data_IF_388502121979
#
_entry.id   IF_388502121979
#
_cell.length_a   1.000
_cell.length_b   1.000
_cell.length_c   1.000
_cell.angle_alpha   90.00
_cell.angle_beta   90.00
_cell.angle_gamma   90.00
#
_symmetry.space_group_name_H-M   'P 1'
#
loop_
_entity.id
_entity.type
_entity.pdbx_description
1 polymer ?
#
# COMPACT_ATOMS: atom_id res chain seq x y z
N UNK A 1 -4.34 8.07 14.39
CA UNK A 1 -4.84 7.52 12.87
C UNK A 1 -3.60 7.90 11.83
N UNK A 2 -2.87 6.58 11.08
CA UNK A 2 -2.25 6.37 10.53
C UNK A 2 -2.22 7.46 9.32
N UNK A 3 -0.92 8.18 9.29
CA UNK A 3 -0.08 9.10 8.58
C UNK A 3 0.67 8.63 7.58
N UNK A 4 -0.23 7.78 6.29
CA UNK A 4 0.24 7.12 5.21
C UNK A 4 1.33 8.37 4.24
N UNK A 5 2.77 7.58 4.22
CA UNK A 5 3.60 7.78 3.75
C UNK A 5 4.13 6.57 2.46
N UNK A 6 4.77 7.04 1.22
CA UNK A 6 5.42 5.58 0.98
C UNK A 6 6.58 6.28 0.43
N UNK A 7 7.37 5.34 -0.37
CA UNK A 7 8.71 5.26 -0.97
C UNK A 7 8.62 4.09 -2.27
N UNK A 8 8.44 4.81 -3.53
CA UNK A 8 8.64 4.09 -4.64
C UNK A 8 9.97 3.48 -5.59
N UNK A 9 9.92 2.64 -6.09
CA UNK A 9 11.25 2.20 -6.16
C UNK A 9 11.34 0.90 -6.68
N UNK A 10 12.57 0.12 -7.04
CA UNK A 10 13.02 -1.47 -7.27
C UNK A 10 13.56 -1.67 -6.41
N UNK A 11 13.15 -3.16 -6.22
CA UNK A 11 13.11 -3.77 -5.04
C UNK A 11 14.75 -4.05 -5.39
N UNK A 12 16.14 -3.55 -4.36
CA UNK A 12 16.90 -4.39 -4.77
C UNK A 12 17.96 -5.64 -4.18
N UNK A 13 17.26 -5.66 -3.28
CA UNK A 13 17.36 -6.90 -1.48
C UNK A 13 16.65 -7.47 -1.09
N UNK A 14 16.10 -8.48 -0.83
CA UNK A 14 15.34 -9.02 -0.14
C UNK A 14 16.13 -10.20 1.11
N UNK A 15 16.34 -10.24 2.22
CA UNK A 15 17.04 -10.49 3.41
C UNK A 15 15.73 -11.04 4.36
N UNK A 16 16.49 -11.98 5.49
CA UNK A 16 16.14 -12.27 6.18
C UNK A 16 16.12 -11.04 7.53
N UNK A 17 15.16 -11.06 8.24
CA UNK A 17 15.25 -10.27 9.52
C UNK A 17 14.63 -10.45 10.58
N UNK A 18 15.54 -10.63 11.30
CA UNK A 18 15.25 -11.57 12.70
C UNK A 18 14.76 -10.55 13.24
N UNK A 19 13.72 -11.00 13.87
CA UNK A 19 12.40 -10.30 14.94
C UNK A 19 12.38 -11.06 16.43
N UNK A 20 13.18 -10.95 17.45
CA UNK A 20 13.32 -11.54 19.04
C UNK A 20 14.04 -12.72 18.72
N UNK A 21 13.65 -13.59 19.98
CA UNK A 21 15.03 -14.83 19.88
C UNK A 21 14.20 -16.19 19.69
N UNK A 22 12.54 -15.89 19.48
CA UNK A 22 11.79 -16.97 19.19
C UNK A 22 12.27 -17.62 18.07
N UNK A 23 12.29 -19.26 18.15
CA UNK A 23 12.42 -19.80 16.61
C UNK A 23 11.25 -19.46 16.26
N UNK A 24 9.94 -19.69 16.51
CA UNK A 24 9.16 -19.30 15.68
C UNK A 24 8.52 -18.33 14.85
N UNK A 25 9.17 -17.31 15.39
CA UNK A 25 9.20 -15.94 14.23
C UNK A 25 10.48 -15.95 13.33
N UNK A 26 11.51 -16.80 13.57
CA UNK A 26 12.63 -17.28 12.37
C UNK A 26 11.84 -17.23 11.28
N UNK A 27 11.90 -16.52 9.80
CA UNK A 27 11.15 -16.58 8.70
C UNK A 27 10.33 -15.72 8.28
N UNK A 28 9.54 -15.24 9.12
CA UNK A 28 8.13 -14.54 9.41
C UNK A 28 8.65 -12.98 8.86
N UNK A 29 9.81 -12.56 8.91
CA UNK A 29 10.23 -10.90 8.62
C UNK A 29 11.53 -11.44 7.61
N UNK A 30 10.79 -10.35 6.36
CA UNK A 30 11.84 -9.65 6.06
C UNK A 30 12.30 -8.29 5.50
N UNK A 31 13.89 -8.19 5.45
CA UNK A 31 13.70 -6.92 4.66
C UNK A 31 14.11 -6.51 3.58
N UNK A 32 13.03 -5.56 2.54
CA UNK A 32 13.30 -5.10 1.42
C UNK A 32 13.75 -3.87 1.48
N UNK A 33 15.25 -3.86 0.71
CA UNK A 33 15.64 -2.63 0.06
C UNK A 33 15.35 -1.76 -0.98
N UNK A 34 14.35 -1.10 -1.25
CA UNK A 34 14.13 -0.36 -2.27
C UNK A 34 15.16 0.91 -2.41
N UNK A 35 15.20 1.24 -3.82
CA UNK A 35 15.96 2.12 -4.18
C UNK A 35 15.00 2.94 -5.81
N UNK A 36 15.43 3.99 -5.56
CA UNK A 36 14.59 5.25 -6.30
C UNK A 36 15.27 5.36 -7.63
N UNK A 37 16.48 4.97 -7.55
CA UNK A 37 17.37 5.44 -9.21
C UNK A 37 18.22 7.01 -8.57
N UNK A 38 17.67 7.40 -7.84
CA UNK A 38 18.22 8.94 -7.56
C UNK A 38 18.70 9.00 -6.27
N UNK A 39 19.29 8.24 -5.62
CA UNK A 39 20.31 8.10 -4.77
C UNK A 39 19.40 7.74 -3.44
N UNK A 40 18.27 7.49 -3.46
CA UNK A 40 17.33 7.29 -2.82
C UNK A 40 17.11 5.91 -2.45
N UNK A 41 17.57 5.68 -0.87
CA UNK A 41 17.46 3.50 -0.19
C UNK A 41 16.39 3.73 0.88
N UNK A 42 15.77 2.69 0.65
CA UNK A 42 14.89 2.88 2.10
C UNK A 42 14.71 1.41 2.10
N UNK A 43 14.83 0.85 3.56
CA UNK A 43 14.81 -0.45 4.18
C UNK A 43 13.38 -0.46 4.51
N UNK A 44 12.42 -1.58 3.88
CA UNK A 44 10.79 -1.98 4.45
C UNK A 44 11.43 -3.38 4.98
N UNK A 45 10.75 -3.23 6.46
CA UNK A 45 10.67 -4.39 7.34
C UNK A 45 8.83 -5.15 6.99
N UNK A 46 9.35 -6.10 6.01
CA UNK A 46 7.98 -6.73 5.95
C UNK A 46 7.52 -7.70 6.42
N UNK A 47 6.30 -7.98 7.51
CA UNK A 47 5.99 -8.90 8.55
C UNK A 47 4.85 -9.69 7.89
N UNK A 48 4.11 -10.48 8.89
CA UNK A 48 2.83 -10.91 8.40
C UNK A 48 1.71 -10.63 8.19
N UNK A 49 1.68 -9.30 8.39
CA UNK A 49 0.54 -8.61 8.62
C UNK A 49 0.54 -7.51 7.46
N UNK A 50 1.89 -7.27 7.07
CA UNK A 50 2.05 -6.39 5.64
C UNK A 50 1.31 -6.75 4.48
N UNK A 51 0.21 -5.64 3.49
CA UNK A 51 -1.20 -6.19 3.47
C UNK A 51 0.10 -5.96 2.02
N UNK A 52 -0.18 -7.06 1.18
CA UNK A 52 0.09 -7.55 -0.43
C UNK A 52 -0.94 -7.12 -1.28
N UNK A 53 -0.69 -5.86 -1.99
CA UNK A 53 -2.33 -5.63 -2.93
C UNK A 53 -2.67 -7.18 -3.85
N UNK A 54 -3.65 -7.40 -4.26
CA UNK A 54 -3.71 -8.94 -5.24
C UNK A 54 -2.87 -10.07 -4.68
N UNK A 55 -1.86 -9.36 -3.45
CA UNK A 55 -1.19 -10.65 -2.81
C UNK A 55 -0.36 -11.24 -3.41
N UNK A 56 0.24 -9.95 -4.52
CA UNK A 56 1.31 -10.45 -5.93
C UNK A 56 2.48 -11.03 -4.74
N UNK A 57 3.11 -11.65 -5.60
CA UNK A 57 4.61 -12.30 -4.97
C UNK A 57 5.74 -11.16 -5.51
N UNK A 58 6.24 -10.07 -4.45
CA UNK A 58 7.66 -9.40 -4.99
C UNK A 58 8.67 -9.93 -4.88
N UNK A 59 9.57 -9.64 -5.86
CA UNK A 59 11.06 -10.57 -6.28
C UNK A 59 12.09 -9.29 -6.68
N UNK A 60 13.14 -9.47 -6.71
CA UNK A 60 14.25 -8.64 -6.51
C UNK A 60 13.95 -8.08 -7.71
N UNK A 61 14.56 -6.82 -8.38
CA UNK A 61 13.48 -6.32 -9.52
C UNK A 61 12.56 -5.68 -9.75
N UNK A 62 11.33 -6.31 -9.24
CA UNK A 62 10.52 -5.42 -9.38
C UNK A 62 10.25 -4.35 -8.95
N UNK A 63 9.29 -3.82 -9.39
CA UNK A 63 8.64 -2.18 -9.38
C UNK A 63 8.10 -2.63 -8.04
N UNK A 64 7.65 -1.04 -6.82
CA UNK A 64 7.05 -1.11 -6.10
C UNK A 64 6.85 0.28 -5.34
N UNK A 65 5.32 0.19 -4.83
CA UNK A 65 5.23 1.33 -3.98
C UNK A 65 5.19 0.70 -2.48
N UNK A 66 5.98 1.30 -1.39
CA UNK A 66 5.85 0.51 -0.40
C UNK A 66 5.05 1.47 0.60
N UNK A 67 4.07 1.75 1.41
CA UNK A 67 3.09 2.13 2.28
C UNK A 67 3.80 2.33 4.09
N UNK A 68 4.06 3.18 4.31
CA UNK A 68 4.45 2.80 5.74
C UNK A 68 3.81 4.21 7.06
N UNK A 69 3.68 4.40 7.89
CA UNK A 69 2.82 5.03 8.47
C UNK A 69 4.49 6.10 9.61
N UNK A 70 4.33 7.23 8.52
CA UNK A 70 4.79 8.30 8.84
C UNK A 70 5.22 9.09 10.60
N UNK A 71 4.00 8.73 11.47
CA UNK A 71 3.90 9.07 12.93
C UNK A 71 4.39 7.82 13.46
N UNK A 72 5.06 6.79 13.07
CA UNK A 72 5.15 5.58 13.84
C UNK A 72 6.72 5.59 13.95
N UNK A 73 6.94 5.33 15.03
CA UNK A 73 8.79 5.33 15.56
C UNK A 73 9.13 4.60 14.42
N UNK A 74 10.73 5.00 14.23
CA UNK A 74 11.55 4.49 13.29
C UNK A 74 12.61 4.91 13.80
N UNK A 75 13.76 3.40 13.60
CA UNK A 75 15.26 3.67 14.09
C UNK A 75 15.68 4.73 13.65
N UNK A 76 16.90 5.69 14.37
CA UNK A 76 17.54 6.66 13.77
C UNK A 76 18.54 6.08 12.89
N UNK A 77 18.90 5.54 11.92
CA UNK A 77 20.07 4.86 10.96
C UNK A 77 19.74 4.90 9.37
N UNK A 78 20.60 4.68 8.20
CA UNK A 78 20.68 4.86 7.34
C UNK A 78 21.28 3.66 6.52
N UNK A 79 20.40 3.18 5.54
CA UNK A 79 19.30 3.54 5.49
C UNK A 79 17.95 3.71 5.66
N UNK A 80 16.90 4.76 5.59
CA UNK A 80 16.34 4.74 6.74
C UNK A 80 15.59 2.94 6.73
N UNK A 81 14.77 3.27 8.00
CA UNK A 81 13.87 1.31 8.11
C UNK A 81 12.50 2.03 8.07
N UNK A 82 11.40 0.84 7.76
CA UNK A 82 10.06 1.51 7.74
C UNK A 82 9.57 0.29 8.00
N UNK A 83 8.18 0.36 8.91
CA UNK A 83 7.31 -0.91 8.27
C UNK A 83 6.74 -0.61 7.57
N UNK A 84 6.35 -2.11 6.82
CA UNK A 84 5.91 -1.00 5.41
C UNK A 84 4.46 -2.25 5.98
N UNK A 85 3.11 -1.70 5.48
CA UNK A 85 1.68 -1.71 5.81
C UNK A 85 1.05 -1.91 4.51
N UNK A 86 1.73 -1.38 3.37
CA UNK A 86 1.02 -2.14 2.35
C UNK A 86 2.01 -2.33 1.22
N UNK A 87 2.06 -3.34 0.29
CA UNK A 87 3.38 -2.87 -0.56
C UNK A 87 1.98 -3.19 -2.30
N UNK A 88 2.60 -2.44 -2.89
CA UNK A 88 2.13 -2.43 -4.00
C UNK A 88 3.41 -2.77 -5.39
N UNK A 89 2.86 -3.80 -6.16
CA UNK A 89 4.07 -4.40 -7.19
C UNK A 89 3.29 -3.73 -8.27
N UNK A 90 4.17 -2.70 -9.29
CA UNK A 90 3.61 -1.82 -9.95
C UNK A 90 3.51 -2.87 -11.15
N UNK A 91 2.63 -2.37 -12.40
CA UNK A 91 2.23 -3.05 -13.17
C UNK A 91 1.16 -1.38 -14.26
N UNK A 92 1.64 -2.33 -15.82
CA UNK A 92 0.98 -1.15 -16.49
C UNK A 92 -0.52 -0.91 -16.61
N UNK A 93 -1.41 -1.65 -16.71
CA UNK A 93 -2.58 -1.70 -16.57
C UNK A 93 -3.56 -1.41 -15.05
N UNK A 94 -2.70 -1.23 -14.65
CA UNK A 94 -3.59 -1.16 -13.10
C UNK A 94 -2.63 -0.13 -12.14
N UNK A 95 -3.83 1.01 -11.94
CA UNK A 95 -3.21 1.82 -10.57
C UNK A 95 -4.30 1.61 -9.08
N UNK A 96 -3.13 2.16 -8.12
CA UNK A 96 -3.51 1.97 -6.92
C UNK A 96 -2.91 3.09 -6.05
N UNK A 97 -4.33 3.24 -5.29
CA UNK A 97 -4.28 5.20 -4.45
C UNK A 97 -4.83 4.42 -3.39
N UNK A 98 -3.96 4.70 -2.31
CA UNK A 98 -3.81 4.84 -0.72
C UNK A 98 -4.28 6.21 0.14
N UNK A 99 -5.59 6.33 0.22
CA UNK A 99 -5.66 7.94 0.73
C UNK A 99 -7.21 7.54 1.51
N UNK A 100 -7.69 8.60 2.54
CA UNK A 100 -8.85 9.45 2.91
C UNK A 100 -10.35 9.44 1.80
N UNK A 101 -11.05 9.02 1.86
CA UNK A 101 -11.81 9.59 0.67
C UNK A 101 -13.09 9.98 1.87
N UNK A 102 -13.88 10.98 1.52
CA UNK A 102 -14.59 11.59 2.32
C UNK A 102 -16.37 11.46 1.62
N UNK A 103 -17.07 11.91 2.67
CA UNK A 103 -18.05 11.39 1.96
C UNK A 103 -19.21 11.47 0.21
N UNK A 104 -18.53 11.61 -0.12
CA UNK A 104 -18.57 12.18 -1.26
C UNK A 104 -17.93 11.29 -1.94
N UNK A 105 -16.82 10.89 -1.54
CA UNK A 105 -16.20 9.21 -1.91
C UNK A 105 -14.82 10.03 -3.27
N UNK A 106 -14.71 11.33 -2.70
CA UNK A 106 -13.59 12.33 -3.19
C UNK A 106 -11.95 12.01 -2.50
N UNK A 107 -11.10 11.62 -2.66
CA UNK A 107 -9.47 12.05 -2.27
C UNK A 107 -9.33 13.09 -1.63
N UNK A 108 -8.49 12.88 -0.52
CA UNK A 108 -8.45 13.97 0.37
C UNK A 108 -7.29 15.02 -0.42
N UNK A 109 -6.59 14.45 -1.26
CA UNK A 109 -5.97 15.20 -2.34
C UNK A 109 -6.59 15.72 -3.21
N UNK A 110 -7.76 15.76 -3.41
CA UNK A 110 -9.18 15.82 -4.59
C UNK A 110 -8.56 15.81 -5.87
N UNK A 111 -7.54 14.87 -5.77
CA UNK A 111 -7.28 13.93 -7.31
C UNK A 111 -7.94 13.22 -8.02
N UNK A 112 -8.89 12.53 -7.16
CA UNK A 112 -9.82 11.15 -8.13
C UNK A 112 -10.84 10.92 -6.93
N UNK A 113 -11.93 11.14 -7.71
CA UNK A 113 -13.17 10.72 -7.16
C UNK A 113 -13.66 9.58 -7.88
N UNK A 114 -14.75 8.73 -6.82
CA UNK A 114 -14.69 6.97 -6.97
C UNK A 114 -16.07 7.09 -7.19
N UNK A 115 -16.99 6.40 -8.73
CA UNK A 115 -17.80 6.19 -8.73
C UNK A 115 -18.08 4.56 -9.10
N UNK A 116 -18.59 4.20 -7.59
CA UNK A 116 -18.60 2.64 -7.24
C UNK A 116 -20.17 2.20 -7.77
N UNK A 117 -19.51 1.46 -8.48
CA UNK A 117 -20.98 0.56 -9.27
C UNK A 117 -21.32 -0.66 -8.33
N UNK A 118 -22.88 -0.85 -8.47
CA UNK A 118 -23.41 -2.14 -7.49
C UNK A 118 -22.22 -3.54 -7.63
N UNK A 119 -21.26 -3.82 -8.75
CA UNK A 119 -20.74 -4.92 -8.51
C UNK A 119 -19.08 -4.72 -8.37
N UNK A 120 -18.64 -3.39 -7.51
CA UNK A 120 -17.86 -2.76 -7.06
C UNK A 120 -17.38 -4.09 -6.25
N UNK A 121 -16.57 -4.80 -6.10
CA UNK A 121 -16.23 -5.67 -4.61
C UNK A 121 -15.73 -4.36 -3.26
N UNK A 122 -16.47 -4.57 -2.24
CA UNK A 122 -15.58 -3.41 -1.21
C UNK A 122 -15.41 -4.58 -0.23
N UNK A 123 -14.09 -5.09 -0.11
CA UNK A 123 -13.40 -6.27 0.78
C UNK A 123 -12.47 -5.30 2.17
N UNK A 124 -12.50 -5.93 2.91
CA UNK A 124 -11.54 -5.80 4.04
C UNK A 124 -10.44 -6.41 3.83
N UNK A 125 -9.13 -6.06 4.75
CA UNK A 125 -7.56 -6.74 3.97
C UNK A 125 -7.77 -8.20 3.89
N UNK A 126 -8.68 -9.14 4.56
CA UNK A 126 -8.97 -10.23 4.91
C UNK A 126 -9.52 -11.12 3.87
N UNK A 127 -9.98 -10.35 2.65
CA UNK A 127 -10.90 -10.80 1.37
C UNK A 127 -12.46 -10.86 2.28
N UNK A 128 -12.77 -10.38 3.12
CA UNK A 128 -14.06 -10.67 3.50
C UNK A 128 -14.81 -9.40 2.83
N UNK A 129 -16.24 -9.45 2.74
CA UNK A 129 -16.82 -7.98 2.51
C UNK A 129 -17.16 -7.36 3.31
N UNK A 130 -16.83 -5.87 3.28
CA UNK A 130 -17.37 -4.91 4.30
C UNK A 130 -18.80 -4.15 3.58
N UNK A 131 -19.40 -4.62 5.31
CA UNK A 131 -20.90 -3.97 4.66
C UNK A 131 -21.72 -3.05 5.18
N UNK A 132 -20.57 -1.95 5.27
CA UNK A 132 -21.04 -0.44 5.87
C UNK A 132 -20.31 0.32 4.02
N UNK A 133 -20.30 1.26 4.42
CA UNK A 133 -20.45 2.65 4.05
C UNK A 133 -18.64 2.83 3.93
N UNK A 134 -17.95 2.58 2.37
CA UNK A 134 -16.90 2.85 2.51
C UNK A 134 -16.35 4.31 2.55
N UNK A 135 -17.37 5.53 2.80
CA UNK A 135 -17.29 6.70 2.46
C UNK A 135 -16.94 7.38 4.03
N UNK A 136 -16.16 8.30 4.06
CA UNK A 136 -15.09 8.83 5.18
C UNK A 136 -14.38 7.65 5.93
N UNK A 137 -13.61 6.89 5.16
CA UNK A 137 -12.31 6.52 5.31
C UNK A 137 -11.28 6.12 4.54
N UNK A 138 -9.71 5.64 5.45
CA UNK A 138 -9.04 5.27 4.95
C UNK A 138 -9.64 4.37 3.65
N UNK A 139 -8.73 4.23 2.18
CA UNK A 139 -9.32 2.97 1.19
C UNK A 139 -7.65 2.79 0.16
N UNK A 140 -7.84 1.52 0.42
CA UNK A 140 -6.77 0.92 -0.30
C UNK A 140 -7.21 1.31 -1.97
N UNK A 141 -7.36 1.85 -3.41
CA UNK A 141 -8.12 1.62 -4.44
C UNK A 141 -7.59 1.01 -5.39
N UNK A 142 -8.33 0.40 -6.37
CA UNK A 142 -7.72 -0.72 -7.30
C UNK A 142 -8.08 -0.56 -8.26
N UNK A 143 -7.48 0.39 -9.29
CA UNK A 143 -8.67 1.07 -11.03
C UNK A 143 -7.49 1.12 -11.68
N UNK A 144 -8.56 0.94 -13.00
CA UNK A 144 -8.03 1.49 -14.62
C UNK A 144 -7.68 2.78 -14.76
N UNK A 145 -8.60 2.88 -16.40
CA UNK A 145 -8.45 4.16 -16.74
C UNK A 145 -9.58 5.32 -15.97
N UNK A 146 -8.85 6.56 -15.95
CA UNK A 146 -10.08 7.41 -15.24
C UNK A 146 -10.22 8.76 -16.66
N UNK A 147 -11.09 9.34 -16.41
CA UNK A 147 -11.41 10.27 -17.36
C UNK A 147 -10.10 12.03 -16.76
N UNK A 148 -10.32 12.01 -17.91
CA UNK A 148 -9.30 13.28 -17.77
C UNK A 148 -9.39 14.91 -17.23
N UNK A 149 -10.31 14.38 -16.26
CA UNK A 149 -10.57 16.13 -15.53
C UNK A 149 -9.73 16.05 -14.26
N UNK A 150 -10.42 17.22 -13.80
CA UNK A 150 -9.91 17.29 -12.27
C UNK A 150 -10.39 17.55 -10.85
N UNK A 151 -11.33 16.70 -10.15
CA UNK A 151 -10.47 15.29 -10.01
C UNK A 151 -10.93 14.47 -11.20
N UNK A 152 -9.98 13.80 -11.84
CA UNK A 152 -10.24 12.58 -12.30
C UNK A 152 -11.36 11.34 -11.56
N UNK A 153 -12.04 10.57 -12.56
CA UNK A 153 -13.11 9.96 -12.00
C UNK A 153 -12.72 8.65 -12.52
N UNK A 154 -13.18 7.65 -12.04
CA UNK A 154 -12.63 6.31 -11.97
C UNK A 154 -14.13 5.15 -10.98
N UNK A 155 -14.54 4.35 -12.10
CA UNK A 155 -15.39 3.25 -11.21
C UNK A 155 -13.78 2.22 -11.12
N UNK A 156 -13.74 2.04 -9.47
CA UNK A 156 -12.85 1.06 -9.32
C UNK A 156 -13.18 -0.51 -9.84
N UNK A 157 -12.05 -1.32 -10.17
CA UNK A 157 -11.63 -2.61 -10.04
C UNK A 157 -12.29 -3.46 -8.81
N UNK A 158 -11.67 -3.14 -7.42
CA UNK A 158 -11.83 -3.22 -5.88
C UNK A 158 -11.76 -2.16 -5.14
N UNK A 159 -11.99 -2.38 -3.98
CA UNK A 159 -11.90 -1.65 -2.80
C UNK A 159 -11.45 -1.86 -1.99
N UNK A 160 -10.49 -1.86 -0.79
CA UNK A 160 -10.33 -2.65 0.10
C UNK A 160 -10.21 -1.04 1.55
N UNK A 161 -10.87 -1.65 2.25
CA UNK A 161 -11.07 -0.77 3.71
C UNK A 161 -10.12 -1.19 4.23
N UNK A 162 -9.47 0.40 4.61
CA UNK A 162 -8.20 0.16 5.87
C UNK A 162 -8.64 0.14 7.04
N UNK A 163 -8.84 -0.68 8.09
CA UNK A 163 -9.30 -1.20 9.40
C UNK A 163 -8.24 -0.62 10.36
#
# INVERSE_FOLDING_TARGET
MVNFKFFQGIVSQINDFAVGQNGESEGCYTLMTVEDGAGGIVNFVISPSTYFVNQEVVSRGDRIVGYYDGNAPAPMIYPPQYQALIVVKENSYQNVKVDFFNSQLLSSDGQLQLNIAPYTPILLKNGQPFSKSPANRTLIVVYGPTTRSIPAQTTPHEIIVWC
#
